data_IF_552051397613
#
_entry.id   IF_552051397613
#
_cell.length_a   1.000
_cell.length_b   1.000
_cell.length_c   1.000
_cell.angle_alpha   90.00
_cell.angle_beta   90.00
_cell.angle_gamma   90.00
#
_symmetry.space_group_name_H-M   'P 1'
#
loop_
_entity.id
_entity.type
_entity.pdbx_description
1 polymer ?
#
# COMPACT_ATOMS: atom_id res chain seq x y z
N UNK A 1 2.18 -6.10 22.99
CA UNK A 1 1.87 -6.92 21.34
C UNK A 1 2.89 -6.37 20.87
N UNK A 2 3.44 -7.46 19.80
CA UNK A 2 4.26 -7.39 18.89
C UNK A 2 3.78 -7.57 17.08
N UNK A 3 4.10 -6.72 16.64
CA UNK A 3 4.32 -6.54 15.12
C UNK A 3 5.32 -7.45 14.62
N UNK A 4 5.13 -8.36 13.85
CA UNK A 4 6.02 -8.94 12.89
C UNK A 4 6.36 -8.38 11.66
N UNK A 5 7.56 -7.29 10.62
CA UNK A 5 7.29 -6.81 9.42
C UNK A 5 8.40 -6.91 9.00
N UNK A 6 8.43 -6.30 7.12
CA UNK A 6 9.87 -6.35 7.46
C UNK A 6 10.43 -4.45 7.30
N UNK A 7 11.31 -4.14 6.80
CA UNK A 7 11.78 -2.94 6.55
C UNK A 7 10.43 -1.84 6.55
N UNK A 8 10.22 -0.95 8.34
CA UNK A 8 9.05 0.18 8.12
C UNK A 8 9.24 0.87 6.95
N UNK A 9 9.12 0.89 5.92
CA UNK A 9 9.22 1.96 4.83
C UNK A 9 7.75 2.86 4.76
N UNK A 10 7.83 3.53 3.37
CA UNK A 10 6.53 3.95 2.47
C UNK A 10 5.73 2.77 1.56
N UNK A 11 5.15 1.73 2.30
CA UNK A 11 4.32 0.62 1.69
C UNK A 11 3.19 1.02 2.07
N UNK A 12 2.35 0.19 1.39
CA UNK A 12 0.54 -0.09 2.26
C UNK A 12 0.06 -0.84 3.17
N UNK A 13 0.98 -1.50 3.26
CA UNK A 13 1.34 -2.65 4.66
C UNK A 13 1.73 -1.36 5.69
N UNK A 14 3.08 -1.18 6.29
CA UNK A 14 3.37 -0.43 6.70
C UNK A 14 2.85 1.19 7.24
N UNK A 15 2.23 1.33 6.06
CA UNK A 15 0.98 2.55 6.24
C UNK A 15 -0.09 2.49 7.56
N UNK A 16 -0.62 1.16 6.69
CA UNK A 16 -1.53 0.63 7.69
C UNK A 16 -1.16 0.25 9.42
N UNK A 17 -0.14 -0.24 8.81
CA UNK A 17 0.44 -0.80 10.57
C UNK A 17 0.89 0.46 11.66
N UNK A 18 1.17 1.62 10.80
CA UNK A 18 1.76 2.96 11.37
C UNK A 18 0.11 3.51 11.81
N UNK A 19 -0.61 3.44 10.90
CA UNK A 19 -2.18 3.84 11.17
C UNK A 19 -2.47 3.54 13.12
N UNK A 20 -2.81 1.95 12.86
CA UNK A 20 -3.07 1.61 14.08
C UNK A 20 -1.73 1.48 15.03
N UNK A 21 -0.78 1.86 14.75
CA UNK A 21 0.02 2.27 16.15
C UNK A 21 -0.13 3.70 16.32
N UNK A 22 -0.28 5.10 15.15
CA UNK A 22 -0.83 6.44 16.12
C UNK A 22 -2.07 6.10 16.76
N UNK A 23 -2.93 5.20 16.38
CA UNK A 23 -4.37 5.56 17.42
C UNK A 23 -4.44 4.53 18.67
N UNK A 24 -2.94 3.84 19.14
CA UNK A 24 -2.74 3.02 20.05
C UNK A 24 -3.56 3.73 21.39
N UNK A 25 -4.52 2.62 21.90
CA UNK A 25 -4.56 2.84 23.16
C UNK A 25 -3.82 3.43 24.42
N UNK A 26 -3.82 3.83 25.65
CA UNK A 26 -2.64 4.27 26.27
C UNK A 26 -1.85 3.00 27.20
N UNK A 27 -2.45 1.75 27.25
CA UNK A 27 -2.53 0.53 28.12
C UNK A 27 -2.14 -0.45 26.99
N UNK A 28 -1.83 -0.18 25.72
CA UNK A 28 -1.40 -0.68 25.03
C UNK A 28 0.09 -0.80 24.54
N UNK A 29 1.36 -1.50 25.03
CA UNK A 29 2.63 -1.56 24.42
C UNK A 29 2.75 -1.91 23.25
N UNK A 30 3.26 -1.55 22.28
CA UNK A 30 3.48 -2.21 20.79
C UNK A 30 5.21 -2.02 20.37
N UNK A 31 5.46 -3.10 19.98
CA UNK A 31 6.76 -3.73 19.72
C UNK A 31 6.63 -3.67 18.19
N UNK A 32 8.18 -3.33 17.72
CA UNK A 32 8.38 -4.15 16.26
C UNK A 32 9.41 -4.89 16.22
N UNK A 33 9.09 -6.17 15.87
CA UNK A 33 10.11 -6.94 15.10
C UNK A 33 10.62 -6.70 13.72
N UNK A 34 11.52 -6.31 12.99
CA UNK A 34 11.90 -6.33 11.45
C UNK A 34 12.92 -7.38 11.22
N UNK A 35 11.70 -8.01 10.33
CA UNK A 35 12.70 -9.41 9.65
C UNK A 35 13.47 -9.02 8.69
N UNK A 36 15.02 -8.50 9.28
CA UNK A 36 15.57 -8.46 7.80
C UNK A 36 16.51 -9.37 6.64
N UNK A 37 15.66 -8.63 5.54
CA UNK A 37 16.82 -9.26 4.80
C UNK A 37 18.62 -9.05 4.48
N UNK A 38 19.26 -10.23 4.01
CA UNK A 38 20.59 -9.78 4.08
C UNK A 38 21.33 -8.11 3.95
N UNK A 39 20.24 -7.50 2.30
CA UNK A 39 20.48 -6.33 1.82
C UNK A 39 19.72 -5.19 2.33
N UNK A 40 19.30 -5.63 3.74
CA UNK A 40 18.49 -4.84 4.49
C UNK A 40 19.04 -4.62 6.07
N UNK A 41 20.04 -5.40 5.99
CA UNK A 41 20.66 -4.96 7.59
C UNK A 41 21.40 -4.02 7.61
N UNK A 42 20.91 -3.22 8.91
CA UNK A 42 21.44 -1.96 9.50
C UNK A 42 20.82 -0.89 8.82
N UNK A 43 19.55 -0.81 7.76
CA UNK A 43 18.87 0.23 7.01
C UNK A 43 17.81 0.61 8.08
N UNK A 44 17.98 1.73 8.63
CA UNK A 44 17.00 2.40 9.21
C UNK A 44 15.14 2.59 8.00
N UNK A 45 14.21 2.17 8.23
CA UNK A 45 13.08 2.87 7.99
C UNK A 45 12.93 3.87 7.80
N UNK A 46 11.79 4.67 7.04
CA UNK A 46 11.23 5.72 7.24
C UNK A 46 10.38 6.20 8.63
N UNK A 47 9.49 5.12 9.21
CA UNK A 47 9.14 5.17 10.14
C UNK A 47 9.67 4.87 11.37
N UNK A 48 11.29 4.59 11.55
CA UNK A 48 11.81 3.79 12.70
C UNK A 48 11.43 5.23 13.89
N UNK A 49 11.76 6.42 13.70
CA UNK A 49 12.64 7.64 14.34
C UNK A 49 10.66 7.96 14.68
N UNK A 50 9.93 8.09 14.02
CA UNK A 50 8.28 7.71 14.70
C UNK A 50 7.91 7.09 15.56
N UNK A 51 8.39 5.31 15.51
CA UNK A 51 7.85 4.22 16.32
C UNK A 51 8.55 4.95 17.39
N UNK A 52 9.84 5.42 17.74
CA UNK A 52 10.83 5.44 18.56
C UNK A 52 10.38 6.65 19.33
N UNK A 53 9.88 7.91 18.63
CA UNK A 53 9.63 9.05 19.40
C UNK A 53 8.04 9.05 20.07
N UNK A 54 7.25 8.08 19.29
CA UNK A 54 6.12 7.77 20.02
C UNK A 54 5.93 6.66 21.41
N UNK A 55 7.01 6.13 21.47
CA UNK A 55 7.77 5.49 22.69
C UNK A 55 7.38 3.67 21.77
N UNK A 56 7.25 3.06 20.84
CA UNK A 56 7.10 2.05 20.45
C UNK A 56 9.11 1.88 20.29
N UNK A 57 8.98 0.05 20.44
CA UNK A 57 10.46 -0.36 20.51
C UNK A 57 10.58 -1.24 19.65
N UNK A 58 11.58 -1.00 18.58
CA UNK A 58 12.19 -1.78 17.22
C UNK A 58 13.58 -2.76 17.60
N UNK A 59 12.61 -3.90 17.09
CA UNK A 59 13.98 -5.55 16.94
C UNK A 59 14.35 -5.98 16.21
N UNK A 60 15.30 -6.14 15.83
CA UNK A 60 15.69 -6.77 14.69
C UNK A 60 16.02 -8.24 14.51
N UNK A 61 15.78 -9.16 13.27
CA UNK A 61 15.78 -10.46 13.30
C UNK A 61 16.45 -10.79 12.08
N UNK A 62 17.07 -11.66 11.49
CA UNK A 62 17.94 -11.62 10.34
C UNK A 62 16.85 -12.53 9.87
N UNK A 63 16.57 -12.51 8.36
CA UNK A 63 15.44 -13.33 7.86
C UNK A 63 15.94 -14.86 7.97
N UNK A 64 14.85 -15.58 7.88
CA UNK A 64 14.83 -17.21 8.12
C UNK A 64 16.20 -18.08 7.02
N UNK A 65 15.84 -17.15 5.57
CA UNK A 65 17.31 -17.81 4.95
C UNK A 65 18.64 -17.27 5.03
N UNK A 66 18.89 -15.95 5.79
CA UNK A 66 20.04 -15.94 6.58
C UNK A 66 20.41 -16.13 7.47
N UNK A 67 19.67 -16.90 8.90
CA UNK A 67 20.30 -17.45 9.67
C UNK A 67 19.97 -18.89 9.66
N UNK A 68 19.19 -19.37 8.74
CA UNK A 68 18.30 -20.64 8.93
C UNK A 68 17.68 -21.40 9.90
N UNK A 69 16.72 -21.94 9.43
CA UNK A 69 15.79 -22.26 10.47
C UNK A 69 16.32 -22.59 12.35
N UNK A 70 16.93 -23.35 12.54
CA UNK A 70 17.59 -23.68 14.17
C UNK A 70 17.97 -22.35 14.81
N UNK A 71 18.51 -21.09 14.33
CA UNK A 71 19.37 -20.27 14.66
C UNK A 71 17.93 -18.86 14.65
N UNK A 72 17.38 -19.02 13.54
CA UNK A 72 15.58 -17.98 13.82
C UNK A 72 14.95 -18.10 14.66
N UNK A 73 14.62 -19.85 14.69
CA UNK A 73 13.79 -20.05 15.86
C UNK A 73 14.13 -19.46 17.17
N UNK A 74 16.34 -19.80 17.63
CA UNK A 74 16.58 -19.59 18.63
C UNK A 74 16.05 -17.81 18.87
N UNK A 75 16.27 -17.24 18.05
CA UNK A 75 16.55 -15.70 17.95
C UNK A 75 15.22 -15.42 18.57
N UNK A 76 13.93 -15.98 17.81
CA UNK A 76 12.74 -16.01 18.13
C UNK A 76 12.57 -15.91 19.39
N UNK A 77 12.72 -16.96 19.60
CA UNK A 77 12.54 -17.66 21.72
C UNK A 77 13.46 -16.68 22.27
N UNK A 78 14.98 -15.67 21.92
CA UNK A 78 15.23 -14.57 22.86
C UNK A 78 14.54 -13.39 23.34
N UNK A 79 13.90 -13.13 21.69
CA UNK A 79 13.25 -11.63 21.80
C UNK A 79 11.56 -11.78 22.60
N UNK A 80 10.93 -13.04 22.00
CA UNK A 80 9.63 -13.03 22.70
C UNK A 80 10.33 -13.35 24.18
N UNK A 81 11.08 -13.77 24.82
CA UNK A 81 11.18 -13.80 26.21
C UNK A 81 11.81 -12.73 26.69
N UNK A 82 12.18 -11.94 26.19
CA UNK A 82 12.51 -10.61 26.62
C UNK A 82 11.25 -9.71 26.47
N UNK A 83 10.26 -9.74 25.72
CA UNK A 83 9.12 -8.74 25.50
C UNK A 83 8.36 -9.39 26.14
N UNK A 84 7.54 -10.55 25.91
CA UNK A 84 6.69 -11.35 26.51
C UNK A 84 5.24 -10.82 26.11
N UNK A 85 4.96 -10.98 24.72
CA UNK A 85 3.83 -10.33 23.69
C UNK A 85 2.47 -11.27 24.13
N UNK A 86 1.75 -10.88 24.54
CA UNK A 86 0.20 -11.47 24.40
C UNK A 86 -0.31 -11.76 23.47
N UNK A 87 -0.03 -10.56 22.45
CA UNK A 87 -0.13 -11.23 21.25
C UNK A 87 1.09 -11.45 19.87
N UNK A 88 0.68 -11.71 18.72
CA UNK A 88 1.65 -11.63 18.10
C UNK A 88 1.10 -10.97 16.59
N UNK A 89 0.89 -10.32 15.78
CA UNK A 89 0.71 -10.22 14.49
C UNK A 89 1.85 -9.88 13.41
N UNK A 90 1.81 -10.92 12.52
CA UNK A 90 2.67 -11.34 11.52
C UNK A 90 2.39 -10.61 10.07
N UNK A 91 3.13 -9.75 9.71
CA UNK A 91 2.47 -8.84 8.17
C UNK A 91 3.69 -8.93 7.17
N UNK A 92 4.44 -10.74 6.79
CA UNK A 92 5.33 -11.14 5.93
C UNK A 92 4.24 -11.95 4.84
N UNK A 93 3.30 -12.12 4.46
CA UNK A 93 2.42 -12.84 3.80
C UNK A 93 2.86 -14.20 3.60
N UNK A 94 3.03 -14.68 2.90
CA UNK A 94 3.47 -16.19 2.99
C UNK A 94 4.69 -16.68 4.02
N UNK A 95 5.03 -15.63 4.40
CA UNK A 95 6.63 -16.43 5.22
C UNK A 95 5.82 -16.28 6.41
N UNK A 96 4.53 -15.52 6.83
CA UNK A 96 4.05 -15.77 8.16
C UNK A 96 3.78 -17.39 8.36
N UNK A 97 3.56 -18.51 8.19
CA UNK A 97 3.86 -19.83 8.50
C UNK A 97 4.91 -20.34 9.33
N UNK A 98 6.02 -19.92 8.47
CA UNK A 98 7.20 -20.30 9.26
C UNK A 98 7.40 -19.23 11.01
N UNK A 99 7.14 -18.04 10.81
CA UNK A 99 7.47 -17.25 11.70
C UNK A 99 6.42 -17.72 12.78
N UNK A 100 5.07 -18.02 12.67
CA UNK A 100 3.88 -18.06 13.36
C UNK A 100 4.40 -19.54 13.50
N UNK A 101 5.37 -20.69 13.13
CA UNK A 101 5.96 -22.11 14.06
C UNK A 101 6.89 -21.21 14.91
N UNK A 102 7.91 -20.35 14.57
CA UNK A 102 8.86 -20.10 15.52
C UNK A 102 8.00 -19.60 16.60
N UNK A 103 7.29 -19.17 16.23
CA UNK A 103 6.76 -17.53 17.53
C UNK A 103 6.20 -18.56 18.66
N UNK A 104 5.56 -19.59 18.02
CA UNK A 104 4.19 -20.90 19.02
C UNK A 104 5.57 -21.61 19.67
N UNK A 105 6.58 -21.82 19.08
CA UNK A 105 7.91 -22.52 19.81
C UNK A 105 8.52 -22.15 21.23
N UNK A 106 8.06 -20.22 21.07
CA UNK A 106 8.63 -19.19 21.96
C UNK A 106 7.37 -18.93 22.82
N UNK A 107 6.02 -19.71 22.47
CA UNK A 107 5.28 -20.03 23.65
C UNK A 107 3.80 -19.19 23.84
N UNK A 108 3.98 -18.36 22.36
CA UNK A 108 3.01 -17.30 22.49
C UNK A 108 1.55 -18.37 22.03
N UNK A 109 0.57 -17.59 22.38
CA UNK A 109 -0.84 -18.53 21.79
C UNK A 109 -1.75 -17.90 21.01
N UNK A 110 -1.61 -16.17 21.52
CA UNK A 110 -2.01 -15.17 20.04
C UNK A 110 -1.75 -14.73 19.12
N UNK A 111 -1.48 -15.55 17.90
CA UNK A 111 -1.04 -15.35 16.84
C UNK A 111 -1.77 -15.08 15.45
N UNK A 112 -1.80 -13.87 15.08
CA UNK A 112 -2.62 -12.89 13.45
C UNK A 112 -1.56 -13.43 12.51
N UNK A 113 -2.12 -13.93 11.38
CA UNK A 113 -1.55 -13.70 10.13
C UNK A 113 -2.13 -12.88 9.31
N UNK A 114 -1.43 -11.68 8.77
CA UNK A 114 -1.90 -11.22 8.36
C UNK A 114 -1.37 -10.68 6.66
N UNK A 115 -2.43 -10.72 5.77
CA UNK A 115 -1.94 -10.88 4.22
C UNK A 115 -2.29 -9.47 3.42
N UNK A 116 -1.23 -8.81 2.71
CA UNK A 116 -1.05 -7.35 2.65
C UNK A 116 -1.25 -7.48 0.91
N UNK A 117 -0.93 -8.70 0.30
CA UNK A 117 -0.92 -9.11 -1.08
C UNK A 117 -1.31 -10.04 -2.26
N UNK A 118 -1.57 -9.88 -3.21
CA UNK A 118 -1.85 -11.51 -3.84
C UNK A 118 -0.51 -11.61 -4.27
N UNK A 119 -0.30 -12.77 -3.95
CA UNK A 119 0.86 -13.41 -3.82
C UNK A 119 1.59 -14.30 -5.42
N UNK A 120 1.78 -13.93 -6.28
CA UNK A 120 2.37 -14.28 -7.53
C UNK A 120 3.58 -14.31 -7.60
N UNK A 121 3.84 -15.35 -8.36
CA UNK A 121 5.57 -15.72 -8.38
C UNK A 121 5.68 -15.28 -10.09
N UNK A 122 7.21 -14.94 -10.19
CA UNK A 122 7.74 -14.40 -11.42
C UNK A 122 8.78 -15.13 -12.17
N UNK A 123 9.29 -15.94 -12.99
CA UNK A 123 10.54 -16.68 -13.31
C UNK A 123 10.14 -17.67 -14.23
N UNK A 124 11.13 -18.57 -14.21
CA UNK A 124 10.81 -20.37 -15.24
C UNK A 124 10.27 -20.80 -14.51
N UNK A 125 9.50 -21.69 -15.28
CA UNK A 125 8.55 -22.46 -14.51
C UNK A 125 8.74 -23.16 -13.55
N UNK A 126 10.07 -23.85 -13.32
CA UNK A 126 10.52 -24.70 -12.12
C UNK A 126 10.73 -23.92 -10.89
N UNK A 127 11.13 -22.31 -10.93
CA UNK A 127 10.93 -21.57 -9.92
C UNK A 127 9.65 -21.22 -9.53
N UNK A 128 8.78 -20.81 -10.20
CA UNK A 128 7.19 -20.96 -9.95
C UNK A 128 6.40 -21.66 -9.48
N UNK A 129 6.86 -23.20 -9.33
CA UNK A 129 6.35 -24.40 -9.07
C UNK A 129 7.26 -24.63 -7.82
N UNK A 130 8.33 -24.06 -7.64
CA UNK A 130 8.81 -24.44 -6.34
C UNK A 130 8.44 -22.93 -5.05
N UNK A 131 8.26 -22.15 -5.59
CA UNK A 131 7.81 -21.06 -4.40
C UNK A 131 6.25 -21.44 -4.57
N UNK A 132 5.69 -22.28 -5.26
CA UNK A 132 3.84 -22.64 -5.12
C UNK A 132 3.99 -23.66 -4.09
N UNK A 133 4.91 -24.52 -4.42
CA UNK A 133 5.09 -25.84 -3.00
C UNK A 133 5.58 -24.98 -1.84
N UNK A 134 6.19 -24.15 -1.73
CA UNK A 134 6.80 -22.95 -0.44
C UNK A 134 5.53 -22.98 0.23
N UNK A 135 4.51 -22.04 -0.75
CA UNK A 135 3.21 -21.62 -0.59
C UNK A 135 2.12 -22.31 0.03
N UNK A 136 2.51 -23.66 0.13
CA UNK A 136 1.31 -24.53 0.04
C UNK A 136 1.99 -25.31 1.45
N UNK A 137 3.09 -25.58 1.89
CA UNK A 137 3.93 -25.61 2.97
C UNK A 137 3.40 -24.23 4.09
N UNK A 138 3.44 -23.04 3.67
CA UNK A 138 3.41 -22.02 4.43
C UNK A 138 2.06 -21.84 4.87
N UNK A 139 1.05 -21.68 4.11
CA UNK A 139 -0.34 -22.40 4.11
C UNK A 139 -1.00 -23.51 5.67
N UNK A 140 -0.11 -24.46 5.50
CA UNK A 140 -0.06 -25.52 6.44
C UNK A 140 -0.01 -25.29 7.55
N UNK A 141 0.95 -24.06 7.64
CA UNK A 141 2.09 -24.00 8.73
C UNK A 141 1.16 -22.82 9.28
N UNK A 142 0.51 -21.79 8.75
CA UNK A 142 -0.48 -20.74 9.38
C UNK A 142 -1.56 -21.34 9.47
N UNK A 143 -2.12 -22.25 9.00
CA UNK A 143 -3.48 -23.04 9.65
C UNK A 143 -3.34 -23.84 10.60
N UNK A 144 -2.20 -23.96 10.99
CA UNK A 144 -2.18 -24.48 12.20
C UNK A 144 -1.19 -24.29 13.69
N UNK A 145 -0.67 -22.99 13.17
CA UNK A 145 -0.07 -22.31 14.15
C UNK A 145 -0.73 -21.20 14.46
N UNK A 146 -1.88 -19.89 13.27
CA UNK A 146 -1.94 -18.80 13.68
C UNK A 146 -4.47 -19.36 14.50
N UNK A 147 -3.91 -18.35 14.86
CA UNK A 147 -5.76 -18.44 15.48
C UNK A 147 -6.14 -17.45 15.29
N UNK A 148 -6.02 -16.23 14.32
CA UNK A 148 -6.36 -15.14 13.44
C UNK A 148 -6.14 -15.07 12.36
N UNK A 149 -6.88 -14.52 11.26
CA UNK A 149 -6.40 -14.72 9.98
C UNK A 149 -6.92 -13.57 9.31
N UNK A 150 -6.20 -12.97 8.83
CA UNK A 150 -6.76 -11.45 7.93
C UNK A 150 -6.35 -11.03 6.96
N UNK A 151 -7.17 -9.82 5.86
CA UNK A 151 -5.88 -10.32 5.12
C UNK A 151 -6.64 -8.40 4.57
N UNK A 152 -5.59 -7.87 3.31
CA UNK A 152 -6.15 -6.55 3.02
C UNK A 152 -7.33 -6.56 2.13
N UNK A 153 -7.76 -8.20 1.07
CA UNK A 153 -8.67 -7.93 0.57
C UNK A 153 -9.17 -9.50 0.50
N UNK A 154 -10.24 -9.87 -0.11
CA UNK A 154 -10.97 -11.03 -0.22
C UNK A 154 -9.80 -11.84 -1.31
N UNK A 155 -9.44 -11.24 -1.92
CA UNK A 155 -8.56 -11.97 -2.85
C UNK A 155 -7.10 -12.44 -2.07
N UNK A 156 -6.59 -11.39 -1.35
CA UNK A 156 -5.23 -11.51 -0.55
C UNK A 156 -5.80 -12.92 0.35
N UNK A 157 -6.96 -13.28 1.27
CA UNK A 157 -7.60 -13.99 1.75
C UNK A 157 -7.44 -15.67 1.06
N UNK A 158 -8.14 -16.11 -0.29
CA UNK A 158 -7.71 -16.40 -1.11
C UNK A 158 -6.54 -17.26 -1.44
N UNK A 159 -5.55 -16.87 -1.63
CA UNK A 159 -4.35 -16.97 -1.85
C UNK A 159 -3.47 -17.47 -1.16
N UNK A 160 -3.86 -16.83 0.13
CA UNK A 160 -3.30 -17.34 1.35
C UNK A 160 -3.25 -18.19 2.51
N UNK A 161 -5.15 -18.54 2.19
CA UNK A 161 -5.78 -19.26 4.01
C UNK A 161 -6.22 -20.48 2.85
N UNK A 162 -6.40 -21.83 3.35
CA UNK A 162 -7.45 -22.71 2.81
C UNK A 162 -8.46 -22.62 2.65
N UNK A 163 -9.63 -23.30 1.96
CA UNK A 163 -11.31 -22.96 2.41
C UNK A 163 -11.21 -22.74 3.66
N UNK A 164 -11.49 -23.79 4.47
CA UNK A 164 -11.86 -24.51 5.55
C UNK A 164 -10.86 -23.01 6.30
N UNK A 165 -9.99 -22.17 6.63
CA UNK A 165 -9.46 -21.40 7.36
C UNK A 165 -9.90 -19.68 6.82
N UNK A 166 -10.09 -19.57 5.72
CA UNK A 166 -11.08 -18.55 5.12
C UNK A 166 -12.41 -18.19 5.45
N UNK A 167 -12.60 -19.43 5.94
CA UNK A 167 -14.56 -19.25 6.32
C UNK A 167 -14.14 -18.31 7.77
N UNK A 168 -12.88 -18.23 8.68
CA UNK A 168 -12.53 -17.32 9.69
C UNK A 168 -11.74 -16.41 9.44
N UNK A 169 -11.60 -16.40 7.97
CA UNK A 169 -10.69 -14.93 7.77
C UNK A 169 -11.49 -13.53 8.08
N UNK A 170 -10.79 -12.86 8.41
CA UNK A 170 -11.66 -11.20 8.19
C UNK A 170 -11.05 -9.95 7.25
N UNK A 171 -11.53 -9.39 6.74
CA UNK A 171 -10.61 -8.27 5.67
C UNK A 171 -10.59 -7.32 6.56
N UNK A 172 -9.27 -7.13 6.90
CA UNK A 172 -8.67 -5.80 7.34
C UNK A 172 -8.86 -4.79 6.57
N UNK A 173 -9.26 -3.76 5.98
CA UNK A 173 -9.09 -2.55 4.83
C UNK A 173 -7.88 -2.09 5.41
N UNK A 174 -7.05 -1.79 4.39
CA UNK A 174 -5.96 -0.76 3.83
C UNK A 174 -6.97 1.01 4.44
N UNK A 175 -6.50 1.47 4.95
CA UNK A 175 -7.23 2.66 5.82
C UNK A 175 -5.99 3.84 5.85
N UNK A 176 -6.78 5.30 5.42
CA UNK A 176 -6.18 6.89 5.27
C UNK A 176 -6.82 6.90 6.76
N UNK A 177 -5.92 8.09 7.36
CA UNK A 177 -6.14 9.12 7.67
C UNK A 177 -6.70 10.32 7.03
N UNK A 178 -8.32 10.52 6.74
CA UNK A 178 -8.92 11.22 6.26
C UNK A 178 -8.91 12.91 6.30
N UNK A 179 -8.33 12.67 8.10
CA UNK A 179 -7.70 14.43 8.32
C UNK A 179 -6.88 14.87 7.56
N UNK A 180 -6.23 14.00 7.62
CA UNK A 180 -4.94 15.02 6.67
C UNK A 180 -5.06 15.26 5.43
N UNK A 181 -6.38 14.99 4.33
CA UNK A 181 -6.54 15.31 3.51
C UNK A 181 -7.95 16.87 3.45
N UNK A 182 -8.65 16.33 5.06
CA UNK A 182 -9.43 17.49 5.04
C UNK A 182 -8.51 18.97 5.70
N UNK A 183 -7.91 18.77 6.45
CA UNK A 183 -7.07 20.03 6.61
C UNK A 183 -5.79 20.20 5.68
N UNK A 184 -5.94 20.09 4.57
CA UNK A 184 -4.94 20.21 3.79
C UNK A 184 -4.11 21.75 3.27
N UNK A 185 -2.82 22.54 3.77
CA UNK A 185 -2.66 23.84 3.42
C UNK A 185 -2.72 24.02 2.10
N UNK A 186 -3.78 24.92 2.00
CA UNK A 186 -4.11 25.20 0.68
C UNK A 186 -2.66 26.22 -0.34
N UNK A 187 -2.21 26.94 1.03
CA UNK A 187 -1.13 27.46 0.57
C UNK A 187 -0.03 26.40 -0.16
N UNK A 188 0.61 25.54 0.67
CA UNK A 188 1.46 24.53 0.26
C UNK A 188 1.35 24.18 -1.30
N UNK A 189 -0.19 23.71 -1.35
CA UNK A 189 -0.84 23.10 -2.19
C UNK A 189 -0.47 24.29 -3.92
N UNK A 190 -0.87 25.29 -3.75
CA UNK A 190 -0.44 26.44 -4.69
C UNK A 190 0.88 26.86 -4.68
N UNK A 191 1.68 26.66 -3.71
CA UNK A 191 3.34 26.32 -4.18
C UNK A 191 3.81 25.44 -4.69
N UNK A 192 2.84 24.25 -4.41
CA UNK A 192 4.01 23.01 -5.25
C UNK A 192 3.43 22.90 -6.37
N UNK A 193 2.26 23.58 -7.17
CA UNK A 193 1.37 23.38 -8.39
C UNK A 193 1.84 24.22 -8.94
N UNK A 194 2.78 25.41 -8.38
CA UNK A 194 4.03 26.67 -9.02
C UNK A 194 4.91 26.21 -9.39
N UNK A 195 5.44 25.59 -8.68
CA UNK A 195 6.73 24.96 -8.93
C UNK A 195 7.12 24.25 -9.82
N UNK A 196 5.38 23.68 -10.24
CA UNK A 196 5.88 22.72 -11.73
C UNK A 196 6.29 23.63 -12.93
N UNK A 197 6.26 24.86 -12.95
CA UNK A 197 5.98 25.88 -14.48
C UNK A 197 5.04 25.40 -15.42
N UNK A 198 3.74 25.15 -15.31
CA UNK A 198 2.99 24.89 -16.04
C UNK A 198 2.30 26.00 -16.49
N UNK A 199 1.63 26.22 -17.41
CA UNK A 199 0.80 26.98 -18.08
C UNK A 199 -0.69 26.64 -17.00
N UNK A 200 -1.50 27.95 -16.72
CA UNK A 200 -2.54 28.16 -15.95
C UNK A 200 -3.63 26.87 -16.45
N UNK A 201 -3.48 26.16 -17.68
CA UNK A 201 -5.15 25.64 -17.77
C UNK A 201 -4.28 24.50 -18.33
N UNK A 202 -3.20 23.92 -17.98
CA UNK A 202 -2.35 22.73 -18.25
C UNK A 202 -2.85 21.70 -16.68
N UNK A 203 -3.43 20.56 -17.57
CA UNK A 203 -4.19 19.42 -17.18
C UNK A 203 -2.59 18.72 -16.43
N UNK A 204 -2.78 18.59 -14.78
CA UNK A 204 -2.23 17.66 -14.30
C UNK A 204 -2.49 16.26 -14.03
N UNK A 205 -1.72 15.45 -14.97
CA UNK A 205 -2.06 14.30 -14.31
C UNK A 205 -1.32 13.86 -13.13
N UNK A 206 -1.55 12.62 -12.36
CA UNK A 206 -1.03 12.22 -11.06
C UNK A 206 -0.87 10.28 -11.23
N UNK A 207 0.23 10.15 -11.03
CA UNK A 207 0.20 9.14 -10.16
C UNK A 207 1.55 9.07 -9.11
N UNK A 208 0.94 8.14 -8.20
CA UNK A 208 1.81 7.77 -6.64
C UNK A 208 2.43 6.36 -6.29
N UNK A 209 3.83 5.94 -6.14
CA UNK A 209 3.93 5.02 -6.08
C UNK A 209 5.16 4.65 -6.61
N UNK A 210 5.25 3.00 -6.24
CA UNK A 210 6.78 2.81 -6.77
C UNK A 210 6.98 3.01 -8.45
N UNK A 211 8.03 3.25 -9.25
CA UNK A 211 7.95 3.32 -10.45
C UNK A 211 8.71 1.84 -10.86
N UNK A 212 7.86 1.21 -11.53
CA UNK A 212 7.97 0.10 -11.37
C UNK A 212 7.22 -0.59 -12.91
N UNK A 213 7.56 -1.25 -13.22
CA UNK A 213 6.65 -1.88 -14.66
C UNK A 213 5.08 -2.42 -14.72
N UNK A 214 5.15 -3.19 -13.58
CA UNK A 214 3.66 -3.76 -13.71
C UNK A 214 2.53 -2.58 -12.97
N UNK A 215 2.90 -1.28 -12.53
CA UNK A 215 2.57 0.19 -12.23
C UNK A 215 2.04 0.54 -13.97
N UNK A 216 2.35 0.14 -14.89
CA UNK A 216 1.67 0.65 -16.23
C UNK A 216 2.39 2.26 -16.85
N UNK A 217 2.43 2.84 -15.93
CA UNK A 217 2.70 4.15 -16.39
C UNK A 217 3.64 4.79 -17.58
N UNK A 218 4.13 3.89 -18.01
CA UNK A 218 4.60 4.20 -19.59
C UNK A 218 3.69 3.98 -20.71
N UNK A 219 2.52 4.04 -20.25
CA UNK A 219 1.10 4.10 -21.18
C UNK A 219 0.74 5.58 -20.73
N UNK A 220 1.05 6.49 -19.80
CA UNK A 220 0.71 7.79 -19.92
C UNK A 220 0.92 8.86 -21.03
N UNK A 221 2.14 8.71 -21.49
CA UNK A 221 2.82 9.76 -22.79
C UNK A 221 1.76 9.57 -23.84
N UNK A 222 1.00 7.75 -24.23
CA UNK A 222 0.32 7.94 -25.23
C UNK A 222 -1.46 8.50 -24.77
N UNK A 223 -1.52 8.37 -24.07
CA UNK A 223 -3.04 9.16 -23.47
C UNK A 223 -2.69 10.99 -23.57
N UNK A 224 -1.40 11.07 -22.89
CA UNK A 224 -1.27 13.00 -22.85
C UNK A 224 -1.28 13.15 -24.75
N UNK A 225 -1.00 12.54 -25.37
CA UNK A 225 -0.82 12.89 -27.10
C UNK A 225 -1.94 13.00 -27.46
N UNK A 226 -2.94 12.25 -27.02
CA UNK A 226 -4.47 12.17 -27.44
C UNK A 226 -5.33 12.99 -26.60
N UNK A 227 -5.15 13.61 -25.41
CA UNK A 227 -4.91 15.19 -25.25
C UNK A 227 -4.88 16.25 -26.15
N UNK A 228 -3.20 16.35 -26.61
CA UNK A 228 -2.56 17.03 -27.50
C UNK A 228 -3.41 17.20 -28.78
N UNK A 229 -4.08 16.18 -28.96
CA UNK A 229 -4.70 16.30 -30.17
C UNK A 229 -6.22 16.67 -30.23
N UNK A 230 -6.73 17.30 -29.18
CA UNK A 230 -7.67 17.73 -28.48
C UNK A 230 -7.61 19.09 -28.10
N UNK A 231 -6.17 19.81 -28.29
CA UNK A 231 -5.79 20.82 -28.41
C UNK A 231 -5.85 21.43 -26.66
N UNK A 232 -5.96 20.19 -25.88
CA UNK A 232 -5.63 19.97 -24.48
C UNK A 232 -4.11 20.19 -24.06
N UNK A 233 -3.22 20.86 -23.12
CA UNK A 233 -2.08 20.85 -22.84
C UNK A 233 -2.22 20.10 -21.52
N UNK A 234 -1.33 19.26 -20.98
CA UNK A 234 -1.02 18.57 -20.27
C UNK A 234 0.39 17.86 -19.45
N UNK A 235 0.49 17.68 -18.56
CA UNK A 235 1.27 17.45 -17.58
C UNK A 235 1.18 16.11 -16.44
N UNK A 236 2.45 15.22 -16.59
CA UNK A 236 2.52 14.00 -16.24
C UNK A 236 3.21 14.14 -14.89
N UNK A 237 3.18 14.34 -13.26
CA UNK A 237 3.12 14.50 -12.13
C UNK A 237 3.38 12.73 -11.63
N UNK A 238 4.85 12.04 -11.60
CA UNK A 238 4.66 10.53 -10.97
C UNK A 238 5.21 11.08 -9.27
N UNK A 239 4.71 10.62 -8.64
CA UNK A 239 5.56 10.26 -7.28
C UNK A 239 5.87 9.17 -6.05
N UNK A 240 7.15 9.04 -6.50
CA UNK A 240 7.82 7.67 -5.65
C UNK A 240 9.18 7.11 -6.48
N UNK A 241 9.66 6.14 -5.66
CA UNK A 241 10.98 5.68 -5.92
C UNK A 241 10.77 4.80 -7.31
N UNK A 242 12.01 5.30 -8.09
CA UNK A 242 12.30 4.61 -9.30
C UNK A 242 13.27 3.31 -8.92
N UNK A 243 12.40 2.19 -8.56
CA UNK A 243 13.01 0.99 -8.58
C UNK A 243 13.48 0.28 -9.99
N UNK A 244 12.62 0.70 -10.90
CA UNK A 244 13.34 0.63 -12.54
C UNK A 244 13.78 1.13 -13.29
N UNK A 245 15.02 1.37 -13.40
CA UNK A 245 15.46 2.67 -14.88
C UNK A 245 15.02 2.35 -16.01
N UNK A 246 15.37 0.89 -15.98
CA UNK A 246 15.25 0.61 -17.80
C UNK A 246 13.40 1.16 -18.04
N UNK A 247 12.76 0.76 -17.02
CA UNK A 247 10.82 0.79 -17.35
C UNK A 247 10.93 3.16 -17.53
N UNK A 248 12.01 3.69 -16.81
CA UNK A 248 11.39 5.00 -17.01
C UNK A 248 12.13 5.38 -18.23
N UNK A 249 13.34 5.12 -18.93
CA UNK A 249 13.81 5.34 -19.81
C UNK A 249 13.10 4.78 -20.95
N UNK A 250 12.48 3.53 -20.65
CA UNK A 250 11.08 2.94 -21.51
C UNK A 250 9.67 4.37 -22.28
N UNK A 251 9.51 4.88 -20.85
CA UNK A 251 8.38 5.85 -20.80
C UNK A 251 9.15 6.92 -21.32
N UNK A 252 10.36 7.58 -20.73
CA UNK A 252 11.22 8.47 -21.75
C UNK A 252 11.11 8.42 -23.25
N UNK A 253 11.14 7.38 -23.41
CA UNK A 253 11.54 7.44 -24.78
C UNK A 253 10.27 7.75 -25.69
N UNK A 254 9.14 6.56 -25.30
CA UNK A 254 7.68 7.05 -25.66
C UNK A 254 7.22 8.53 -25.93
N UNK A 255 7.74 9.13 -24.37
CA UNK A 255 7.35 10.48 -24.15
C UNK A 255 8.09 11.05 -25.50
N UNK A 256 8.88 11.27 -25.87
CA UNK A 256 9.60 11.89 -27.06
C UNK A 256 9.25 11.58 -28.09
N UNK A 257 8.61 10.14 -28.41
CA UNK A 257 7.95 10.43 -29.76
C UNK A 257 6.91 11.01 -29.67
N UNK A 258 6.05 10.99 -28.61
CA UNK A 258 4.22 11.82 -28.67
C UNK A 258 5.18 13.01 -28.35
N UNK A 259 6.05 13.60 -28.34
CA UNK A 259 6.48 15.27 -28.20
C UNK A 259 5.80 15.63 -26.98
N UNK A 260 5.98 15.10 -25.64
CA UNK A 260 5.49 15.27 -24.47
C UNK A 260 6.38 15.28 -23.29
N UNK A 261 7.63 14.93 -23.61
CA UNK A 261 9.00 14.67 -22.43
C UNK A 261 8.97 15.44 -21.98
N UNK A 262 8.84 16.67 -22.38
CA UNK A 262 8.78 18.00 -21.24
C UNK A 262 8.05 18.45 -20.59
N UNK A 263 6.71 17.85 -20.22
CA UNK A 263 5.84 17.97 -19.53
C UNK A 263 5.91 16.71 -18.51
N UNK A 264 6.33 15.79 -18.25
CA UNK A 264 6.89 14.87 -17.47
C UNK A 264 7.50 15.27 -16.06
N UNK A 265 7.08 15.28 -15.01
CA UNK A 265 7.64 15.68 -13.98
C UNK A 265 8.21 14.73 -13.01
N UNK A 266 9.02 14.21 -12.28
CA UNK A 266 9.30 13.49 -11.66
C UNK A 266 9.87 13.92 -9.85
N UNK A 267 9.03 13.87 -9.03
CA UNK A 267 9.08 14.13 -7.85
C UNK A 267 10.02 13.13 -7.02
N UNK A 268 10.57 12.05 -7.36
CA UNK A 268 10.91 11.67 -6.27
C UNK A 268 9.88 10.81 -4.96
N UNK A 269 10.33 10.16 -4.20
CA UNK A 269 9.75 10.57 -2.72
C UNK A 269 9.08 11.33 -2.02
N UNK A 270 7.96 11.48 -1.32
CA UNK A 270 7.48 12.23 -0.75
C UNK A 270 6.74 11.80 0.61
N UNK A 271 6.76 12.62 1.54
CA UNK A 271 5.83 12.24 2.83
C UNK A 271 4.26 13.19 2.99
N UNK A 272 4.30 14.54 2.07
CA UNK A 272 3.31 15.10 1.55
C UNK A 272 2.48 15.03 1.06
N UNK A 273 1.70 13.36 0.86
CA UNK A 273 1.07 12.55 -0.54
C UNK A 273 -0.20 14.01 -0.41
N UNK A 274 -0.52 14.01 0.49
CA UNK A 274 -1.88 15.29 0.61
C UNK A 274 -2.01 16.18 -0.06
N UNK A 275 -0.72 16.74 0.13
CA UNK A 275 -0.55 18.46 -1.02
C UNK A 275 -0.06 17.49 -2.34
N UNK A 276 0.47 17.09 -1.84
CA UNK A 276 0.61 16.11 -3.61
C UNK A 276 -0.59 15.81 -4.55
N UNK A 277 -1.26 15.51 -3.40
CA UNK A 277 -2.72 14.70 -4.68
C UNK A 277 -3.67 15.97 -4.82
N UNK A 278 -3.22 16.71 -4.20
CA UNK A 278 -4.52 18.49 -4.04
C UNK A 278 -4.21 18.90 -5.58
N UNK A 279 -2.76 18.44 -5.58
CA UNK A 279 -1.95 19.54 -7.29
C UNK A 279 -2.55 18.53 -8.23
N UNK A 280 -3.20 17.32 -7.96
CA UNK A 280 -4.15 17.27 -9.47
C UNK A 280 -5.03 17.57 -10.20
N UNK A 281 -5.45 17.09 -11.09
CA UNK A 281 -6.45 17.31 -11.93
C UNK A 281 -7.16 16.28 -11.83
N UNK A 282 -6.48 14.88 -12.41
CA UNK A 282 -6.90 13.54 -12.57
C UNK A 282 -5.49 12.84 -11.84
N UNK A 283 -6.35 11.44 -11.02
CA UNK A 283 -5.36 10.68 -10.85
C UNK A 283 -5.36 9.69 -11.87
N UNK A 284 -4.23 9.43 -12.41
CA UNK A 284 -4.09 8.04 -13.63
C UNK A 284 -3.67 6.51 -12.68
N UNK A 285 -4.24 5.50 -12.98
CA UNK A 285 -4.05 4.47 -12.61
C UNK A 285 -3.80 3.42 -13.08
N UNK A 286 -2.84 3.12 -14.40
CA UNK A 286 -3.13 2.42 -15.41
C UNK A 286 -2.54 1.20 -14.84
N UNK A 287 -2.34 0.57 -13.52
CA UNK A 287 -1.21 -0.90 -13.03
C UNK A 287 -2.30 -1.77 -13.46
N UNK A 288 -1.44 -3.02 -14.10
CA UNK A 288 -1.99 -3.92 -14.57
C UNK A 288 -1.79 -4.64 -13.45
N UNK A 289 -1.59 -4.53 -12.21
CA UNK A 289 -1.82 -4.90 -10.87
C UNK A 289 -1.88 -4.79 -9.69
N UNK A 290 -2.91 -3.85 -8.80
CA UNK A 290 -2.51 -3.43 -7.49
C UNK A 290 -2.93 -4.57 -6.14
N UNK A 291 -2.32 -4.40 -5.23
CA UNK A 291 -3.01 -5.23 -3.65
C UNK A 291 -3.78 -5.09 -3.16
N UNK A 292 -4.31 -3.55 -2.89
CA UNK A 292 -5.57 -2.92 -2.58
C UNK A 292 -5.47 -1.49 -3.59
N UNK A 293 -4.07 -0.66 -3.80
CA UNK A 293 -4.23 0.44 -4.30
C UNK A 293 -4.82 1.59 -3.65
N UNK A 294 -4.40 1.65 -2.19
CA UNK A 294 -4.94 2.58 -1.52
C UNK A 294 -4.72 4.09 -2.03
N UNK A 295 -3.22 4.26 -3.20
CA UNK A 295 -3.74 5.32 -3.66
C UNK A 295 -4.88 6.37 -4.02
N UNK A 296 -5.71 5.34 -4.95
CA UNK A 296 -6.96 5.76 -5.86
C UNK A 296 -8.06 5.88 -4.37
N UNK A 297 -8.09 5.70 -3.23
CA UNK A 297 -8.24 6.54 -1.75
C UNK A 297 -8.26 7.70 -1.78
N UNK A 298 -6.62 7.56 -1.82
CA UNK A 298 -6.10 8.74 -1.29
C UNK A 298 -6.48 9.61 -2.26
N UNK A 299 -6.34 9.78 -3.46
CA UNK A 299 -7.04 10.48 -4.86
C UNK A 299 -8.23 11.25 -4.19
N UNK A 300 -9.47 10.33 -4.45
CA UNK A 300 -10.30 10.30 -3.86
C UNK A 300 -10.64 11.50 -2.70
N UNK A 301 -10.21 10.85 -1.48
CA UNK A 301 -9.95 11.49 -0.38
C UNK A 301 -9.64 12.94 -0.94
N UNK A 302 -8.80 13.56 -1.30
CA UNK A 302 -8.46 14.81 -1.53
C UNK A 302 -9.57 15.74 -3.03
N UNK A 303 -10.70 14.85 -3.04
CA UNK A 303 -11.71 15.10 -4.51
C UNK A 303 -11.09 15.20 -5.17
N UNK A 304 -9.87 14.58 -5.79
CA UNK A 304 -9.26 14.22 -7.22
C UNK A 304 -10.15 13.07 -7.86
N UNK A 305 -10.85 13.03 -8.73
CA UNK A 305 -11.23 12.29 -10.01
C UNK A 305 -9.61 10.96 -10.51
N UNK A 306 -10.81 9.76 -10.33
CA UNK A 306 -9.85 8.68 -11.06
C UNK A 306 -9.84 7.98 -12.14
N UNK A 307 -8.82 7.62 -13.35
CA UNK A 307 -8.71 6.93 -14.31
C UNK A 307 -8.19 5.89 -13.76
N UNK A 308 -8.90 4.21 -13.91
CA UNK A 308 -7.84 3.15 -13.22
C UNK A 308 -8.68 2.38 -14.56
N UNK A 309 -6.77 1.24 -14.24
CA UNK A 309 -7.14 0.05 -15.00
C UNK A 309 -7.90 -0.90 -14.17
N UNK A 310 -8.24 -1.77 -15.25
CA UNK A 310 -8.71 -2.80 -14.06
C UNK A 310 -7.69 -3.64 -12.97
N UNK A 311 -6.74 -3.38 -13.33
CA UNK A 311 -5.80 -3.76 -12.08
C UNK A 311 -6.24 -3.42 -11.11
N UNK A 312 -6.22 -2.57 -10.62
CA UNK A 312 -7.17 -1.79 -9.30
C UNK A 312 -8.79 -2.68 -9.14
N UNK A 313 -8.30 -3.38 -7.40
CA UNK A 313 -9.81 -3.65 -7.20
C UNK A 313 -11.24 -2.74 -7.21
N UNK A 314 -12.10 -3.02 -7.43
CA UNK A 314 -13.38 -2.33 -7.39
C UNK A 314 -13.51 -1.61 -6.36
N UNK A 315 -12.50 -2.00 -5.27
CA UNK A 315 -13.58 -1.87 -3.62
C UNK A 315 -12.87 -0.34 -3.49
N UNK A 316 -11.50 0.04 -4.31
CA UNK A 316 -11.26 1.19 -4.30
C UNK A 316 -11.95 2.31 -4.81
N UNK A 317 -12.97 2.30 -5.69
CA UNK A 317 -14.44 3.36 -5.85
C UNK A 317 -14.97 3.70 -4.47
N UNK A 318 -14.42 4.76 -4.30
CA UNK A 318 -15.61 5.18 -3.02
C UNK A 318 -16.91 5.75 -3.49
N UNK A 319 -17.43 5.37 -4.42
CA UNK A 319 -18.67 6.21 -4.74
C UNK A 319 -19.54 7.24 -4.95
N UNK A 320 -18.16 7.89 -5.05
CA UNK A 320 -18.26 9.64 -4.98
C UNK A 320 -18.64 9.84 -6.65
N UNK A 321 -19.04 9.25 -7.37
CA UNK A 321 -19.10 9.54 -8.92
C UNK A 321 -18.00 9.73 -9.96
N UNK A 322 -16.66 9.79 -9.11
CA UNK A 322 -15.27 10.34 -9.82
C UNK A 322 -14.48 9.43 -9.88
N UNK A 323 -14.73 8.01 -10.29
CA UNK A 323 -13.95 6.97 -11.16
C UNK A 323 -14.22 6.38 -12.18
N UNK A 324 -13.49 5.82 -12.77
CA UNK A 324 -13.37 5.35 -14.04
C UNK A 324 -12.35 4.28 -14.12
N UNK A 325 -13.32 3.03 -14.69
CA UNK A 325 -12.31 1.81 -14.91
C UNK A 325 -12.24 1.02 -16.13
N UNK A 326 -11.41 1.02 -16.76
CA UNK A 326 -11.37 0.65 -17.91
C UNK A 326 -10.39 -0.72 -18.12
N UNK A 327 -10.78 -1.37 -18.95
CA UNK A 327 -10.17 -2.73 -19.09
C UNK A 327 -8.98 -3.33 -20.93
N UNK A 328 -9.22 -1.88 -20.98
CA UNK A 328 -7.52 -2.17 -21.88
C UNK A 328 -6.98 -0.45 -21.87
N UNK A 329 -5.82 -0.95 -22.54
CA UNK A 329 -4.95 0.68 -22.72
C UNK A 329 -5.59 1.19 -24.19
N UNK A 330 -6.42 1.69 -23.93
CA UNK A 330 -6.86 2.76 -25.61
C UNK A 330 -6.53 3.72 -25.18
N UNK A 331 -5.65 4.66 -25.45
CA UNK A 331 -5.31 6.11 -25.10
C UNK A 331 -6.19 7.08 -25.12
N UNK A 332 -7.15 6.93 -26.58
CA UNK A 332 -8.48 7.71 -27.18
C UNK A 332 -9.61 8.24 -25.72
N UNK A 333 -9.59 6.59 -25.52
CA UNK A 333 -11.11 6.47 -24.28
C UNK A 333 -10.63 7.25 -23.10
N UNK A 334 -9.45 6.32 -22.53
CA UNK A 334 -8.87 7.05 -21.30
C UNK A 334 -8.77 8.55 -21.41
N UNK A 335 -8.40 9.35 -22.39
CA UNK A 335 -8.26 10.79 -23.04
C UNK A 335 -9.74 11.59 -22.80
N UNK A 336 -10.43 10.94 -23.66
CA UNK A 336 -12.12 10.98 -23.36
C UNK A 336 -12.53 10.93 -21.67
N UNK A 337 -12.52 10.55 -20.80
CA UNK A 337 -12.67 10.18 -19.32
C UNK A 337 -12.28 11.12 -18.76
N UNK A 338 -10.65 11.28 -18.90
CA UNK A 338 -10.06 12.41 -18.52
C UNK A 338 -10.60 13.89 -18.85
N UNK A 339 -10.94 14.09 -20.03
CA UNK A 339 -11.93 15.64 -20.31
C UNK A 339 -12.86 15.68 -19.43
N UNK A 340 -13.52 14.49 -19.49
CA UNK A 340 -15.29 14.84 -18.68
C UNK A 340 -15.15 14.72 -17.02
N UNK A 341 -13.64 14.04 -16.80
CA UNK A 341 -13.42 14.04 -15.29
C UNK A 341 -12.97 15.44 -14.50
N UNK A 342 -11.94 16.01 -15.23
CA UNK A 342 -11.55 16.92 -14.84
C UNK A 342 -12.46 18.06 -14.07
N UNK A 343 -13.92 18.08 -14.90
CA UNK A 343 -14.68 18.97 -14.41
C UNK A 343 -15.26 18.45 -13.30
N UNK A 344 -14.92 17.22 -12.44
CA UNK A 344 -15.64 16.76 -11.80
C UNK A 344 -15.20 16.54 -10.21
N UNK A 345 -14.23 17.41 -10.28
CA UNK A 345 -13.26 17.57 -8.85
C UNK A 345 -14.76 18.13 -7.92
N UNK A 346 -14.22 17.14 -6.41
CA UNK A 346 -15.18 17.29 -5.46
C UNK A 346 -14.13 17.98 -4.63
N UNK A 347 -15.46 19.36 -4.01
CA UNK A 347 -14.83 20.28 -3.07
C UNK A 347 -15.43 20.04 -1.64
N UNK A 348 -16.09 19.45 -1.83
CA UNK A 348 -17.14 19.05 -0.78
C UNK A 348 -16.10 18.29 0.46
N UNK A 349 -15.83 18.65 1.62
CA UNK A 349 -14.45 17.85 1.84
C UNK A 349 -15.51 16.94 2.76
N UNK A 350 -16.28 17.41 3.47
CA UNK A 350 -17.49 16.69 4.71
C UNK A 350 -18.10 15.65 3.77
N UNK A 351 -18.22 15.76 3.07
CA UNK A 351 -19.11 14.41 1.98
C UNK A 351 -18.03 13.64 1.50
N UNK A 352 -16.81 13.38 1.14
CA UNK A 352 -15.52 13.31 0.82
C UNK A 352 -15.64 12.49 2.46
N UNK A 353 -14.88 12.61 3.43
CA UNK A 353 -14.73 12.23 4.58
C UNK A 353 -15.79 11.41 5.02
N UNK A 354 -16.88 11.80 5.11
CA UNK A 354 -17.99 10.75 5.49
C UNK A 354 -18.66 9.55 4.35
N UNK A 355 -18.04 9.65 3.66
CA UNK A 355 -18.52 8.68 2.13
C UNK A 355 -17.18 7.77 2.72
N UNK A 356 -15.89 7.74 2.91
CA UNK A 356 -14.88 7.12 3.07
C UNK A 356 -15.42 6.41 4.49
N UNK A 357 -15.46 6.89 5.77
CA UNK A 357 -15.74 6.78 6.82
C UNK A 357 -17.02 5.56 6.92
N UNK A 358 -18.31 6.06 6.00
CA UNK A 358 -18.97 4.96 6.10
C UNK A 358 -18.39 3.49 5.29
N UNK A 359 -17.72 3.83 4.46
CA UNK A 359 -16.80 2.38 3.51
C UNK A 359 -16.09 1.66 4.45
N UNK A 360 -15.69 2.63 5.82
CA UNK A 360 -14.81 1.73 6.30
C UNK A 360 -13.36 1.80 5.80
N UNK A 361 -12.86 3.24 5.32
CA UNK A 361 -11.42 3.35 4.87
C UNK A 361 -11.02 4.34 5.68
N UNK A 362 -11.51 5.13 6.69
CA UNK A 362 -10.75 5.79 7.65
C UNK A 362 -9.76 5.16 8.59
N UNK A 363 -8.92 5.31 8.56
CA UNK A 363 -7.87 5.29 10.31
C UNK A 363 -8.43 5.04 11.39
N UNK A 364 -9.08 5.93 11.75
CA UNK A 364 -9.22 5.89 13.25
C UNK A 364 -10.44 4.88 13.89
N UNK A 365 -11.31 4.67 12.74
CA UNK A 365 -12.63 3.41 12.87
C UNK A 365 -12.03 2.25 12.41
N UNK A 366 -10.89 2.21 11.29
CA UNK A 366 -10.59 1.11 11.45
C UNK A 366 -9.51 0.30 12.92
N UNK A 367 -8.15 1.32 13.17
CA UNK A 367 -7.82 0.85 14.53
C UNK A 367 -8.46 0.56 15.41
N UNK A 368 -9.69 1.12 15.90
CA UNK A 368 -10.78 0.97 17.07
C UNK A 368 -10.86 -0.50 16.47
N UNK A 369 -11.49 -0.87 15.30
CA UNK A 369 -11.98 -2.45 14.99
C UNK A 369 -11.10 -2.85 15.79
N UNK A 370 -9.41 -2.75 15.14
CA UNK A 370 -8.65 -3.51 14.98
C UNK A 370 -8.01 -3.71 16.51
N UNK A 371 -8.33 -3.08 17.28
CA UNK A 371 -8.12 -2.67 19.02
C UNK A 371 -9.27 -3.98 19.53
N UNK A 372 -10.17 -3.76 19.35
CA UNK A 372 -11.40 -4.53 19.71
C UNK A 372 -11.01 -6.17 19.40
N UNK A 373 -10.68 -6.39 18.18
CA UNK A 373 -10.34 -7.97 17.33
C UNK A 373 -9.23 -8.31 18.55
N UNK A 374 -8.11 -7.26 18.83
CA UNK A 374 -6.98 -7.66 19.60
C UNK A 374 -7.97 -8.05 20.76
N UNK A 375 -8.68 -7.39 21.61
CA UNK A 375 -8.72 -7.19 22.83
C UNK A 375 -9.34 -8.89 23.16
N UNK A 376 -10.42 -9.20 21.88
CA UNK A 376 -11.24 -10.03 22.25
C UNK A 376 -10.35 -11.56 22.25
N UNK A 377 -9.01 -11.28 21.36
CA UNK A 377 -8.31 -12.59 21.47
C UNK A 377 -7.61 -12.43 22.99
N UNK A 378 -7.18 -11.79 23.94
CA UNK A 378 -6.19 -11.36 24.90
C UNK A 378 -7.74 -12.32 26.31
N UNK A 379 -9.08 -12.48 26.07
CA UNK A 379 -9.71 -12.28 26.73
C UNK A 379 -10.37 -13.97 26.70
N UNK A 380 -9.62 -14.91 25.73
CA UNK A 380 -9.75 -16.40 25.41
C UNK A 380 -8.85 -16.98 25.75
#
# INVERSE_FOLDING_TARGET
>A
MLIINGIMNLGGAEVMLMEIFRHRPNDVEMYFLLNERPIDKGIRGVFDDEIEARGGKIFHIGSQGSLGPSKYIKEMQRIISEIKPDIVHTNLNAKNGFISFAVRKAGVRNIISHCHADIKFRGSFVSRMLNEIEVLVQKFLISHYCNAFWGCSEEANRRLYWPWVRTKSVVVNNAIDTEKYFMIDKRAVKVLRASYNLPEKCIVLGNVGRIVRHKGIAFIPEVMFELKKHNVDSAFVIVGRPDEQDYIDEMMIKAKRFGVAHRIIMLGERNDIPVVMSTFDVFVGPALREGFGIVAVEAQAAGVPCVLYQGFPKLVDMQLGITRFHKDFNAEIWAKDILELVKSQIHDKELVASTIKQRGFDSTMNAEIVYKMYNFMCTR
#
